data_IF_950301067790
#
_entry.id   IF_950301067790
#
_cell.length_a   1.000
_cell.length_b   1.000
_cell.length_c   1.000
_cell.angle_alpha   90.00
_cell.angle_beta   90.00
_cell.angle_gamma   90.00
#
_symmetry.space_group_name_H-M   'P 1'
#
loop_
_entity.id
_entity.type
_entity.pdbx_description
1 polymer ?
#
# COMPACT_ATOMS: atom_id res chain seq x y z
N UNK A 1 -11.27 11.48 9.84
CA UNK A 1 -11.36 10.27 10.96
C UNK A 1 -12.36 9.98 11.24
N UNK A 2 -13.85 10.51 11.68
CA UNK A 2 -15.59 10.87 11.56
C UNK A 2 -15.74 9.69 10.47
N UNK A 3 -15.75 10.15 8.95
CA UNK A 3 -16.42 9.59 7.89
C UNK A 3 -15.96 8.20 7.67
N UNK A 4 -14.64 7.83 7.66
CA UNK A 4 -14.29 6.52 8.02
C UNK A 4 -15.18 5.48 9.60
N UNK A 5 -15.18 6.42 10.54
CA UNK A 5 -16.25 5.50 11.45
C UNK A 5 -17.35 5.54 11.03
N UNK A 6 -18.09 6.39 10.55
CA UNK A 6 -20.07 7.04 9.78
C UNK A 6 -19.49 5.11 9.10
N UNK A 7 -18.77 5.33 7.75
CA UNK A 7 -18.74 4.18 6.88
C UNK A 7 -18.74 3.04 7.48
N UNK A 8 -17.70 2.94 8.54
CA UNK A 8 -17.68 1.83 9.21
C UNK A 8 -19.15 0.99 9.97
N UNK A 9 -19.88 2.26 10.71
CA UNK A 9 -20.58 2.03 11.50
C UNK A 9 -22.16 1.56 10.41
N UNK A 10 -22.20 1.92 9.29
CA UNK A 10 -23.01 1.96 8.10
C UNK A 10 -22.46 0.21 7.77
N UNK A 11 -21.87 0.44 7.15
CA UNK A 11 -21.46 -1.16 7.07
C UNK A 11 -21.87 -2.52 7.99
N UNK A 12 -21.38 -2.52 9.64
CA UNK A 12 -22.10 -2.94 10.74
C UNK A 12 -23.58 -3.06 10.39
N UNK A 13 -24.29 -1.38 10.46
CA UNK A 13 -25.48 -1.44 10.23
C UNK A 13 -26.61 -2.60 9.29
N UNK A 14 -25.65 -2.68 8.29
CA UNK A 14 -26.08 -3.94 7.25
C UNK A 14 -26.15 -4.47 7.10
N UNK A 15 -25.05 -5.04 7.51
CA UNK A 15 -24.65 -6.46 8.17
C UNK A 15 -25.65 -6.93 9.32
N UNK A 16 -26.38 -6.17 10.37
CA UNK A 16 -27.29 -6.30 11.15
C UNK A 16 -28.50 -6.49 10.56
N UNK A 17 -29.10 -5.37 9.48
CA UNK A 17 -30.15 -5.27 8.71
C UNK A 17 -30.48 -6.98 7.99
N UNK A 18 -29.33 -7.41 7.19
CA UNK A 18 -29.42 -7.87 6.63
C UNK A 18 -29.12 -9.70 7.35
N UNK A 19 -29.10 -9.44 8.60
CA UNK A 19 -28.83 -10.97 9.43
C UNK A 19 -27.75 -11.69 8.83
N UNK A 20 -26.61 -11.41 8.28
CA UNK A 20 -25.47 -11.67 7.92
C UNK A 20 -24.37 -11.22 8.36
N UNK A 21 -23.70 -11.49 9.05
CA UNK A 21 -22.01 -10.69 9.64
C UNK A 21 -20.79 -11.88 8.41
N UNK A 22 -21.38 -12.48 7.62
CA UNK A 22 -19.81 -12.59 6.57
C UNK A 22 -19.06 -11.76 5.92
N UNK A 23 -17.70 -12.26 5.62
CA UNK A 23 -16.98 -11.28 5.16
C UNK A 23 -17.60 -10.82 4.02
N UNK A 24 -18.09 -11.12 2.80
CA UNK A 24 -18.79 -11.00 1.78
C UNK A 24 -19.93 -9.33 2.01
N UNK A 25 -20.80 -9.98 2.92
CA UNK A 25 -21.86 -8.64 3.30
C UNK A 25 -21.09 -7.68 3.90
N UNK A 26 -20.23 -7.91 4.29
CA UNK A 26 -19.61 -6.35 5.38
C UNK A 26 -18.81 -5.73 4.59
N UNK A 27 -18.03 -6.56 3.70
CA UNK A 27 -17.71 -5.34 2.31
C UNK A 27 -18.61 -4.73 1.64
N UNK A 28 -20.12 -5.24 1.12
CA UNK A 28 -20.95 -5.25 0.24
C UNK A 28 -21.60 -4.36 0.91
N UNK A 29 -21.29 -3.88 2.23
CA UNK A 29 -22.06 -2.80 3.16
C UNK A 29 -21.01 -1.91 3.25
N UNK A 30 -19.72 -2.37 3.37
CA UNK A 30 -18.86 -0.92 3.59
C UNK A 30 -19.01 -0.17 1.99
N UNK A 31 -19.14 -0.72 0.78
CA UNK A 31 -18.78 -0.32 -0.32
C UNK A 31 -20.14 0.67 -0.45
N UNK A 32 -21.19 0.15 -0.18
CA UNK A 32 -22.69 0.66 -0.71
C UNK A 32 -22.44 1.93 0.60
N UNK A 33 -22.04 2.24 1.52
CA UNK A 33 -22.07 3.19 2.40
C UNK A 33 -21.27 4.15 2.11
N UNK A 34 -19.89 3.89 1.30
CA UNK A 34 -18.91 4.24 0.26
C UNK A 34 -19.53 5.58 -0.70
N UNK A 35 -20.72 4.81 -1.39
CA UNK A 35 -21.45 4.81 -2.31
C UNK A 35 -21.96 6.34 -2.01
N UNK A 36 -22.96 5.96 -1.08
CA UNK A 36 -24.07 6.88 -0.04
C UNK A 36 -22.96 7.82 0.30
N UNK A 37 -22.31 7.70 1.39
CA UNK A 37 -21.41 8.95 2.07
C UNK A 37 -21.44 9.97 0.96
N UNK A 38 -20.33 9.06 -0.44
CA UNK A 38 -20.13 10.08 -1.02
C UNK A 38 -21.36 11.10 -2.09
N UNK A 39 -21.90 10.30 -2.27
CA UNK A 39 -23.32 11.03 -3.51
C UNK A 39 -23.99 12.02 -2.31
N UNK A 40 -24.22 11.64 -1.11
CA UNK A 40 -24.46 13.24 0.34
C UNK A 40 -23.74 14.26 0.23
N UNK A 41 -22.51 14.02 0.22
CA UNK A 41 -21.51 14.97 0.50
C UNK A 41 -21.17 15.91 -0.72
N UNK A 42 -21.22 15.04 -2.25
CA UNK A 42 -20.81 15.80 -3.69
C UNK A 42 -21.53 17.39 -3.06
N UNK A 43 -23.19 16.91 -2.48
CA UNK A 43 -24.54 17.88 -2.83
C UNK A 43 -23.75 18.68 -1.35
N UNK A 44 -23.00 18.94 -0.49
CA UNK A 44 -22.57 19.33 0.92
C UNK A 44 -21.50 20.14 1.02
N UNK A 45 -20.49 19.86 0.68
CA UNK A 45 -18.99 20.11 0.18
C UNK A 45 -18.10 19.25 0.18
N UNK A 46 -17.39 18.67 -0.85
CA UNK A 46 -16.17 17.93 -0.84
C UNK A 46 -15.93 16.61 -1.79
N UNK A 47 -15.62 16.42 -2.87
CA UNK A 47 -15.21 15.46 -3.69
C UNK A 47 -13.89 14.46 -3.01
N UNK A 48 -13.37 15.13 -1.60
CA UNK A 48 -12.16 14.26 -1.24
C UNK A 48 -12.37 13.27 -0.84
N UNK A 49 -13.79 12.03 -0.83
CA UNK A 49 -13.37 11.30 0.27
C UNK A 49 -13.88 10.07 -0.53
N UNK A 50 -14.56 9.95 -1.67
CA UNK A 50 -14.23 9.09 -3.04
C UNK A 50 -12.71 8.80 -3.48
N UNK A 51 -12.42 10.34 -3.86
CA UNK A 51 -11.06 10.11 -4.48
C UNK A 51 -10.06 9.37 -3.16
N UNK A 52 -10.24 10.11 -1.78
CA UNK A 52 -9.22 9.41 -1.38
C UNK A 52 -9.41 7.79 -0.84
N UNK A 53 -10.79 7.09 -0.89
CA UNK A 53 -10.93 5.24 -0.88
C UNK A 53 -10.24 5.10 -2.25
N UNK A 54 -10.56 5.51 -3.46
CA UNK A 54 -10.06 4.98 -4.59
C UNK A 54 -8.29 5.15 -4.80
N UNK A 55 -7.71 6.06 -4.39
CA UNK A 55 -6.20 6.29 -3.98
C UNK A 55 -5.87 5.27 -2.97
N UNK A 56 -6.38 4.82 -2.23
CA UNK A 56 -6.10 3.81 -1.20
C UNK A 56 -6.54 2.26 -1.67
N UNK A 57 -7.27 2.24 -2.31
CA UNK A 57 -7.84 0.91 -3.02
C UNK A 57 -6.84 0.45 -4.06
N UNK A 58 -6.23 2.05 -4.91
CA UNK A 58 -4.98 1.92 -5.64
C UNK A 58 -4.12 1.25 -5.36
N UNK A 59 -3.51 2.15 -3.85
CA UNK A 59 -2.28 1.34 -3.28
C UNK A 59 -1.96 -0.05 -3.22
N UNK A 60 -3.42 -0.87 -2.86
CA UNK A 60 -3.63 -1.58 -2.05
C UNK A 60 -3.45 -2.63 -3.09
N UNK A 61 -4.37 -1.96 -4.48
CA UNK A 61 -3.94 -3.09 -5.62
C UNK A 61 -2.54 -3.14 -6.07
N UNK A 62 -1.90 -1.82 -5.98
CA UNK A 62 -0.60 -1.98 -6.30
C UNK A 62 0.75 -2.94 -5.53
N UNK A 63 0.27 -2.72 -4.40
CA UNK A 63 0.76 -4.28 -3.27
C UNK A 63 0.80 -5.47 -4.01
N UNK A 64 -1.02 -5.99 -4.27
CA UNK A 64 -0.63 -7.30 -4.70
C UNK A 64 0.04 -7.46 -6.38
N UNK A 65 0.01 -7.03 -6.63
CA UNK A 65 0.55 -6.80 -8.37
C UNK A 65 1.98 -6.92 -7.89
N UNK A 66 2.56 -6.02 -7.31
CA UNK A 66 4.18 -6.29 -6.55
C UNK A 66 4.85 -7.51 -5.71
N UNK A 67 3.52 -7.87 -4.77
CA UNK A 67 3.60 -9.21 -4.21
C UNK A 67 3.72 -10.10 -5.36
N UNK A 68 2.74 -10.40 -6.45
CA UNK A 68 2.67 -11.21 -7.13
C UNK A 68 3.69 -11.29 -8.28
N UNK A 69 4.45 -9.94 -8.71
CA UNK A 69 5.90 -10.49 -9.76
C UNK A 69 6.80 -10.29 -9.04
N UNK A 70 6.87 -10.00 -7.76
CA UNK A 70 8.24 -10.70 -6.81
C UNK A 70 7.95 -11.70 -6.33
N UNK A 71 7.03 -12.47 -6.16
CA UNK A 71 6.95 -14.24 -5.72
C UNK A 71 7.51 -14.61 -7.38
N UNK A 72 6.80 -14.17 -8.23
CA UNK A 72 7.32 -15.04 -9.44
C UNK A 72 8.46 -15.04 -9.85
N UNK A 73 9.04 -13.52 -9.62
CA UNK A 73 10.63 -13.59 -9.45
C UNK A 73 11.76 -14.90 -8.72
N UNK A 74 11.30 -14.37 -7.35
CA UNK A 74 11.80 -15.44 -6.24
C UNK A 74 11.58 -16.74 -7.13
N UNK A 75 10.47 -17.52 -7.26
CA UNK A 75 10.32 -18.73 -8.02
C UNK A 75 10.76 -19.19 -8.67
N UNK A 76 11.19 -18.35 -9.65
CA UNK A 76 12.24 -18.75 -11.00
C UNK A 76 13.57 -18.48 -10.70
N UNK A 77 14.38 -17.73 -9.56
CA UNK A 77 15.62 -18.02 -9.14
C UNK A 77 15.57 -19.02 -8.56
N UNK A 78 14.56 -19.52 -7.59
CA UNK A 78 14.66 -20.70 -7.02
C UNK A 78 14.89 -22.07 -7.55
N UNK A 79 14.43 -22.30 -8.81
CA UNK A 79 14.07 -22.89 -9.77
C UNK A 79 14.99 -23.21 -11.04
N UNK A 80 16.23 -22.04 -10.94
CA UNK A 80 17.34 -21.50 -11.95
C UNK A 80 18.41 -22.36 -11.65
N UNK A 81 19.29 -23.51 -12.65
CA UNK A 81 20.03 -24.44 -11.90
C UNK A 81 21.37 -23.06 -11.50
N UNK A 82 21.07 -21.78 -12.14
CA UNK A 82 22.66 -21.17 -11.68
C UNK A 82 21.65 -19.96 -11.05
N UNK A 83 22.26 -19.79 -9.73
CA UNK A 83 21.88 -18.46 -8.93
C UNK A 83 22.91 -17.30 -9.41
N UNK A 84 22.37 -16.52 -10.50
CA UNK A 84 23.71 -14.82 -10.31
C UNK A 84 22.69 -14.19 -9.82
N UNK A 85 22.73 -13.82 -8.14
CA UNK A 85 21.89 -12.86 -7.81
C UNK A 85 23.52 -12.49 -7.35
N UNK A 86 23.01 -10.73 -7.08
CA UNK A 86 23.74 -10.20 -5.99
C UNK A 86 23.33 -9.39 -5.27
N UNK A 87 23.38 -10.05 -3.91
CA UNK A 87 22.35 -9.33 -2.87
C UNK A 87 23.59 -8.14 -2.37
N UNK A 88 22.48 -7.19 -1.51
CA UNK A 88 23.67 -5.82 -1.42
C UNK A 88 22.07 -4.94 -0.36
N UNK A 89 22.63 -4.17 -0.14
CA UNK A 89 21.91 -3.02 0.69
C UNK A 89 22.12 -1.56 0.02
N UNK A 90 20.88 -0.78 -0.06
CA UNK A 90 21.06 0.57 -0.57
C UNK A 90 20.39 2.01 -0.15
N UNK A 91 20.79 2.69 -0.33
CA UNK A 91 20.46 4.42 0.38
C UNK A 91 18.78 4.59 -0.29
N UNK A 92 17.54 4.53 0.24
CA UNK A 92 16.78 4.96 -0.46
C UNK A 92 16.48 6.37 0.35
N UNK A 93 16.33 7.55 -0.70
CA UNK A 93 16.22 8.87 -0.16
C UNK A 93 14.49 8.76 -0.06
N UNK A 94 13.92 9.32 0.79
CA UNK A 94 12.37 9.34 1.55
C UNK A 94 11.86 10.94 0.95
N UNK A 95 11.13 10.86 0.23
CA UNK A 95 10.78 12.04 0.11
C UNK A 95 9.21 12.61 0.93
N UNK A 96 8.41 11.15 1.66
CA UNK A 96 7.35 11.10 2.82
C UNK A 96 8.10 11.28 3.56
N UNK A 97 7.48 11.78 4.80
CA UNK A 97 7.92 12.73 5.94
C UNK A 97 7.05 12.46 7.14
N UNK A 98 6.31 11.85 6.95
CA UNK A 98 4.95 11.50 8.23
C UNK A 98 5.50 10.16 8.46
N UNK A 99 5.77 9.58 10.29
CA UNK A 99 6.29 9.02 10.57
C UNK A 99 5.12 7.67 10.24
N UNK A 100 4.16 7.81 10.07
CA UNK A 100 3.39 6.68 9.82
C UNK A 100 3.27 6.34 8.51
N UNK A 101 3.59 7.20 7.58
CA UNK A 101 3.64 6.86 5.94
C UNK A 101 5.11 6.14 5.56
N UNK A 102 6.25 6.72 6.52
CA UNK A 102 7.29 5.91 6.44
C UNK A 102 7.85 4.89 6.85
N UNK A 103 6.59 4.43 7.52
CA UNK A 103 6.53 2.87 8.52
C UNK A 103 5.36 2.12 7.30
N UNK A 104 4.76 2.74 6.97
CA UNK A 104 4.19 2.15 6.08
C UNK A 104 4.48 1.75 4.50
N UNK A 105 5.43 2.40 3.87
CA UNK A 105 6.36 2.54 3.14
C UNK A 105 7.52 1.31 3.32
N UNK A 106 7.62 1.40 4.38
CA UNK A 106 8.93 0.16 4.97
C UNK A 106 8.57 -0.98 4.99
N UNK A 107 7.03 -1.36 5.29
CA UNK A 107 6.10 -2.60 5.73
C UNK A 107 6.12 -2.92 4.05
N UNK A 108 5.42 -1.90 2.95
CA UNK A 108 5.26 -2.77 1.96
C UNK A 108 6.57 -2.81 0.97
N UNK A 109 7.44 -2.43 1.10
CA UNK A 109 9.16 -2.97 0.88
C UNK A 109 9.41 -4.52 1.17
N UNK A 110 8.65 -4.13 2.49
CA UNK A 110 9.15 -5.43 3.49
C UNK A 110 8.20 -6.71 3.13
N UNK A 111 7.36 -6.35 2.87
CA UNK A 111 6.29 -7.72 2.63
C UNK A 111 6.02 -7.87 1.16
N UNK A 112 7.07 -7.55 0.39
CA UNK A 112 7.40 -7.98 -0.99
C UNK A 112 8.74 -8.76 -0.88
N UNK A 113 8.54 -9.98 -1.55
CA UNK A 113 9.43 -11.26 -1.81
C UNK A 113 10.93 -10.43 -2.05
N UNK A 114 12.07 -10.65 -1.69
CA UNK A 114 13.31 -10.23 -2.06
C UNK A 114 13.99 -9.21 -1.88
N UNK A 115 12.99 -8.02 -0.96
CA UNK A 115 13.40 -6.81 -0.42
C UNK A 115 13.25 -7.02 1.29
N UNK A 116 13.78 -6.02 1.84
CA UNK A 116 13.48 -6.09 3.23
C UNK A 116 14.20 -4.45 3.95
N UNK A 117 13.18 -3.98 4.23
CA UNK A 117 13.66 -2.57 5.13
C UNK A 117 14.33 -2.85 6.21
N UNK A 118 15.82 -2.52 6.13
CA UNK A 118 16.85 -2.35 7.60
C UNK A 118 16.68 -1.91 8.17
N UNK A 119 16.84 -0.43 8.02
CA UNK A 119 16.79 0.95 9.15
C UNK A 119 16.45 2.07 7.85
N UNK A 120 16.20 2.98 9.16
CA UNK A 120 15.67 4.26 8.96
C UNK A 120 16.73 5.62 9.52
N UNK A 121 16.85 6.16 8.88
CA UNK A 121 18.44 7.19 9.43
C UNK A 121 17.48 7.92 10.32
N UNK A 122 18.70 8.52 11.32
CA UNK A 122 18.16 9.65 12.60
C UNK A 122 17.02 10.90 11.99
N UNK A 123 17.48 11.66 10.90
CA UNK A 123 16.86 12.54 10.46
C UNK A 123 15.75 12.03 9.84
N UNK A 124 15.55 10.77 9.24
CA UNK A 124 14.12 10.38 8.56
C UNK A 124 14.29 10.49 6.88
N UNK A 125 15.58 11.32 6.44
CA UNK A 125 15.26 11.26 5.23
C UNK A 125 16.09 9.81 4.62
N UNK A 126 16.48 9.31 5.11
CA UNK A 126 16.69 7.77 4.24
C UNK A 126 16.10 6.29 4.70
N UNK A 127 16.21 5.77 4.15
CA UNK A 127 15.42 4.06 4.19
C UNK A 127 16.64 3.42 3.58
N UNK A 128 17.30 2.30 4.72
CA UNK A 128 18.16 1.57 3.98
C UNK A 128 17.34 0.00 3.37
N UNK A 129 17.54 -0.45 2.42
CA UNK A 129 16.54 -1.58 2.29
C UNK A 129 17.60 -2.61 1.59
N UNK A 130 17.50 -3.57 2.35
CA UNK A 130 18.09 -4.68 1.47
C UNK A 130 17.40 -5.87 -0.07
N UNK A 131 18.15 -5.94 -0.46
CA UNK A 131 17.60 -6.53 -1.58
C UNK A 131 18.36 -7.95 -2.26
N UNK A 132 17.85 -8.99 -2.75
CA UNK A 132 18.11 -10.34 -2.58
C UNK A 132 19.32 -9.86 -4.46
N UNK A 133 18.77 -9.11 -5.23
CA UNK A 133 19.23 -8.45 -5.94
C UNK A 133 19.52 -7.15 -6.30
N UNK A 134 20.47 -6.21 -6.18
CA UNK A 134 20.57 -5.11 -6.30
C UNK A 134 21.56 -4.76 -7.24
N UNK A 135 21.82 -5.56 -8.15
CA UNK A 135 22.39 -5.32 -9.66
C UNK A 135 22.87 -4.10 -10.03
N UNK A 136 21.24 -3.50 -10.01
CA UNK A 136 20.89 -2.40 -10.46
C UNK A 136 19.70 -1.72 -9.49
N UNK A 137 20.97 -0.50 -7.80
CA UNK A 137 20.66 -0.14 -7.01
C UNK A 137 19.45 1.40 -7.98
N UNK A 138 19.98 1.85 -8.99
CA UNK A 138 19.12 2.86 -9.33
C UNK A 138 17.48 2.63 -10.04
N UNK A 139 17.80 1.46 -10.62
CA UNK A 139 16.38 0.51 -10.97
C UNK A 139 15.50 0.41 -9.36
N UNK A 140 15.83 -0.02 -9.03
CA UNK A 140 15.02 -0.06 -7.59
C UNK A 140 15.13 0.87 -7.00
N UNK A 141 15.54 1.92 -6.22
CA UNK A 141 15.11 3.62 -6.28
C UNK A 141 13.70 4.04 -7.19
N UNK A 142 14.10 3.79 -8.30
CA UNK A 142 13.00 4.77 -9.45
C UNK A 142 11.67 3.60 -9.03
N UNK A 143 12.07 2.13 -9.09
CA UNK A 143 10.55 1.26 -8.52
C UNK A 143 9.95 1.70 -7.35
N UNK A 144 10.33 1.83 -6.54
CA UNK A 144 10.35 2.33 -4.84
C UNK A 144 9.55 3.19 -5.09
N UNK A 145 10.50 5.14 -5.11
CA UNK A 145 9.35 6.28 -5.77
C UNK A 145 8.52 6.36 -6.38
N UNK A 146 8.69 5.72 -7.81
CA UNK A 146 7.14 5.65 -8.83
C UNK A 146 6.24 4.79 -8.54
N UNK A 147 6.31 3.98 -7.51
CA UNK A 147 5.72 2.87 -7.33
C UNK A 147 4.82 3.32 -5.63
N UNK A 148 5.82 2.41 -4.68
CA UNK A 148 4.78 2.53 -3.18
C UNK A 148 4.97 4.25 -3.02
N UNK A 149 5.69 4.64 -2.87
CA UNK A 149 6.11 6.22 -2.34
C UNK A 149 5.42 7.47 -3.01
N UNK A 150 5.43 7.26 -4.14
CA UNK A 150 4.19 8.07 -5.10
C UNK A 150 2.64 8.00 -4.82
N UNK A 151 1.92 6.19 -4.29
CA UNK A 151 0.82 6.03 -4.05
C UNK A 151 0.77 6.65 -2.75
N UNK A 152 1.38 6.19 -2.11
CA UNK A 152 1.66 6.65 -0.12
C UNK A 152 1.36 8.43 -0.19
N UNK A 153 1.94 9.17 -1.16
CA UNK A 153 1.35 10.61 -1.03
C UNK A 153 0.11 10.90 -1.44
N UNK A 154 -0.21 9.96 -2.74
CA UNK A 154 -0.83 10.55 -3.54
C UNK A 154 -2.36 9.73 -2.42
N UNK A 155 -2.25 9.04 -1.41
CA UNK A 155 -3.40 8.51 -0.68
C UNK A 155 -3.59 9.41 0.80
N UNK A 156 -2.20 9.85 1.30
CA UNK A 156 -2.73 10.94 2.30
C UNK A 156 -2.36 12.17 2.04
N UNK A 157 -2.18 12.64 1.11
CA UNK A 157 -2.07 14.31 0.72
C UNK A 157 -3.41 14.94 1.03
#
# INVERSE_FOLDING_TARGET
MILYAINLLMAIVWAAITGSASLHNLIFGFVLSTLALGLIREQINGTGYIRRVIRIASLAWLFFVELAKSAWKVAVMVVSPRLDIKPGIFAFPLTVTRDFEITLLANLITLTPGTLSVDVSDDKKTLYVHAIDCADPDAARRDIAEGFERKIREAFA
#
